data_IF_453091014987
#
_entry.id   IF_453091014987
#
_cell.length_a   1.000
_cell.length_b   1.000
_cell.length_c   1.000
_cell.angle_alpha   90.00
_cell.angle_beta   90.00
_cell.angle_gamma   90.00
#
_symmetry.space_group_name_H-M   'P 1'
#
loop_
_entity.id
_entity.type
_entity.pdbx_description
1 polymer ?
#
# COMPACT_ATOMS: atom_id res chain seq x y z
N UNK A 1 -19.71 -6.62 -8.52
CA UNK A 1 -18.15 -6.26 -8.57
C UNK A 1 -17.98 -5.27 -8.03
N UNK A 2 -17.84 -5.05 -6.59
CA UNK A 2 -17.58 -3.70 -5.92
C UNK A 2 -17.06 -2.78 -7.09
N UNK A 3 -17.33 -1.33 -6.67
CA UNK A 3 -16.42 -0.68 -7.14
C UNK A 3 -15.42 -0.37 -6.85
N UNK A 4 -13.95 -0.96 -7.63
CA UNK A 4 -12.70 -0.59 -6.84
C UNK A 4 -12.70 0.80 -7.14
N UNK A 5 -11.86 1.19 -6.12
CA UNK A 5 -11.57 2.06 -5.47
C UNK A 5 -11.03 3.09 -6.27
N UNK A 6 -10.72 3.08 -7.59
CA UNK A 6 -9.78 3.16 -8.58
C UNK A 6 -10.75 4.21 -9.74
N UNK A 7 -9.89 5.69 -9.92
CA UNK A 7 -10.91 6.45 -10.88
C UNK A 7 -10.80 6.09 -12.22
N UNK A 8 -9.49 5.12 -12.99
CA UNK A 8 -9.45 4.32 -13.80
C UNK A 8 -10.60 3.76 -14.11
N UNK A 9 -11.31 2.83 -13.63
CA UNK A 9 -12.35 2.05 -13.52
C UNK A 9 -13.73 2.19 -14.56
N UNK A 10 -13.97 1.60 -16.02
CA UNK A 10 -14.36 1.48 -16.93
C UNK A 10 -14.65 3.32 -17.57
N UNK A 11 -13.53 4.09 -17.06
CA UNK A 11 -13.08 5.48 -17.52
C UNK A 11 -11.57 5.31 -18.70
N UNK A 12 -10.97 4.18 -18.64
CA UNK A 12 -9.56 4.03 -19.38
C UNK A 12 -9.52 2.49 -19.77
N UNK A 13 -9.97 2.31 -20.70
CA UNK A 13 -8.77 0.77 -21.33
C UNK A 13 -7.54 0.54 -20.97
N UNK A 14 -7.65 -1.21 -20.93
CA UNK A 14 -6.58 -1.82 -20.40
C UNK A 14 -5.72 -2.59 -21.70
N UNK A 15 -5.03 -1.09 -22.38
CA UNK A 15 -4.08 -1.35 -23.63
C UNK A 15 -2.71 -0.49 -23.45
N UNK A 16 -2.29 -0.61 -24.64
CA UNK A 16 -0.89 -0.06 -24.57
C UNK A 16 -0.67 1.49 -24.97
N UNK A 17 -1.69 2.14 -25.07
CA UNK A 17 -1.50 3.27 -25.18
C UNK A 17 -2.21 3.84 -23.98
N UNK A 18 -2.97 3.61 -23.34
CA UNK A 18 -3.61 4.07 -21.98
C UNK A 18 -2.33 3.70 -21.30
N UNK A 19 -1.85 3.07 -21.25
CA UNK A 19 -0.50 2.62 -20.09
C UNK A 19 1.13 3.86 -20.71
N UNK A 20 0.97 3.85 -22.13
CA UNK A 20 2.04 4.55 -22.37
C UNK A 20 1.45 6.25 -22.10
N UNK A 21 0.00 6.84 -22.11
CA UNK A 21 0.00 8.14 -21.60
C UNK A 21 -0.08 8.11 -19.96
N UNK A 22 -0.36 7.13 -19.19
CA UNK A 22 -0.39 7.01 -18.22
C UNK A 22 1.26 7.19 -17.66
N UNK A 23 1.99 6.47 -17.97
CA UNK A 23 3.60 6.72 -18.11
C UNK A 23 3.87 8.14 -18.22
N UNK A 24 3.73 8.72 -19.29
CA UNK A 24 4.44 10.12 -19.66
C UNK A 24 3.79 11.53 -18.69
N UNK A 25 2.35 11.28 -18.12
CA UNK A 25 2.01 11.79 -17.53
C UNK A 25 2.37 11.12 -15.89
N UNK A 26 2.20 10.51 -15.56
CA UNK A 26 3.29 10.29 -14.31
C UNK A 26 4.96 11.20 -14.47
N UNK A 27 5.69 11.13 -15.48
CA UNK A 27 7.09 12.45 -16.03
C UNK A 27 6.16 13.53 -16.06
N UNK A 28 5.42 14.22 -15.95
CA UNK A 28 5.32 15.50 -15.63
C UNK A 28 5.81 15.85 -14.54
N UNK A 29 5.89 15.45 -13.25
CA UNK A 29 6.09 15.10 -11.60
C UNK A 29 7.93 15.05 -11.79
N UNK A 30 8.99 16.17 -11.99
CA UNK A 30 10.08 16.00 -12.41
C UNK A 30 11.02 14.50 -11.30
N UNK A 31 10.15 14.70 -10.11
CA UNK A 31 10.80 13.66 -9.11
C UNK A 31 10.67 12.07 -9.83
N UNK A 32 9.47 12.36 -10.01
CA UNK A 32 9.00 10.56 -10.98
C UNK A 32 9.75 10.58 -12.37
N UNK A 33 10.05 11.67 -12.98
CA UNK A 33 10.61 11.46 -14.06
C UNK A 33 12.06 11.12 -14.29
N UNK A 34 12.40 11.98 -12.96
CA UNK A 34 13.95 11.58 -12.71
C UNK A 34 14.43 10.18 -12.46
N UNK A 35 13.47 9.40 -11.32
CA UNK A 35 13.62 8.16 -10.92
C UNK A 35 12.94 7.34 -11.82
N UNK A 36 11.97 7.87 -12.70
CA UNK A 36 11.49 6.55 -14.54
C UNK A 36 12.70 6.21 -15.01
N UNK A 37 13.61 7.53 -15.47
CA UNK A 37 14.76 7.91 -16.37
C UNK A 37 16.06 7.00 -15.87
N UNK A 38 15.92 7.10 -15.05
CA UNK A 38 17.48 6.71 -14.00
C UNK A 38 16.67 5.10 -14.09
N UNK A 39 15.70 4.37 -13.91
CA UNK A 39 15.63 3.20 -14.07
C UNK A 39 15.55 2.71 -15.24
N UNK A 40 15.22 4.18 -16.38
CA UNK A 40 15.68 2.94 -18.21
C UNK A 40 17.24 3.45 -18.62
N UNK A 41 18.21 3.59 -17.27
CA UNK A 41 19.40 3.57 -17.68
C UNK A 41 19.95 4.68 -18.29
N UNK A 42 18.98 6.07 -18.06
CA UNK A 42 19.70 7.44 -18.71
C UNK A 42 20.76 7.90 -17.51
N UNK A 43 21.57 8.42 -18.38
CA UNK A 43 23.00 8.96 -17.47
C UNK A 43 22.33 10.24 -16.62
N UNK A 44 22.66 10.73 -15.51
CA UNK A 44 21.92 11.19 -14.62
C UNK A 44 22.43 12.75 -15.22
N UNK A 45 23.14 13.10 -15.39
CA UNK A 45 23.15 14.72 -16.26
C UNK A 45 22.70 15.07 -17.63
N UNK A 46 21.74 13.36 -18.28
CA UNK A 46 20.90 13.79 -19.83
C UNK A 46 19.93 13.79 -18.93
N UNK A 47 19.54 13.17 -17.48
CA UNK A 47 18.34 13.61 -17.28
C UNK A 47 18.22 15.25 -16.51
N UNK A 48 18.67 15.67 -16.17
CA UNK A 48 18.33 17.03 -15.57
C UNK A 48 18.53 17.92 -16.53
N UNK A 49 18.74 17.50 -18.27
CA UNK A 49 18.52 18.37 -18.98
C UNK A 49 17.11 18.18 -19.58
N UNK A 50 16.30 16.73 -19.21
CA UNK A 50 14.91 16.39 -20.14
C UNK A 50 14.18 17.81 -19.13
N UNK A 51 13.55 18.34 -19.89
CA UNK A 51 11.75 18.68 -19.41
C UNK A 51 10.85 18.10 -19.89
N UNK A 52 9.42 18.40 -19.34
CA UNK A 52 8.56 17.06 -19.41
C UNK A 52 7.81 17.78 -20.87
N UNK A 53 8.37 19.09 -21.40
CA UNK A 53 7.88 19.31 -22.89
C UNK A 53 8.40 18.67 -23.66
N UNK A 54 9.90 17.95 -23.62
CA UNK A 54 10.86 17.19 -23.98
C UNK A 54 10.58 16.03 -24.77
N UNK A 55 8.81 15.58 -24.12
CA UNK A 55 8.44 13.85 -23.86
C UNK A 55 7.17 14.46 -24.74
N UNK A 56 6.84 13.51 -25.76
CA UNK A 56 6.11 13.29 -26.55
C UNK A 56 5.70 12.08 -27.20
N UNK A 57 4.24 12.01 -26.72
CA UNK A 57 3.69 10.42 -27.10
C UNK A 57 3.46 10.59 -28.89
N UNK A 58 2.73 9.87 -29.44
CA UNK A 58 2.02 9.98 -30.82
C UNK A 58 3.04 10.94 -32.30
N UNK A 59 4.38 10.84 -31.64
CA UNK A 59 5.25 11.41 -32.42
C UNK A 59 5.75 10.69 -33.72
N UNK A 60 5.64 11.14 -35.21
CA UNK A 60 5.78 10.50 -36.52
C UNK A 60 6.92 10.73 -36.89
N UNK A 61 8.02 9.98 -37.08
CA UNK A 61 9.51 9.75 -37.26
C UNK A 61 9.26 9.72 -38.92
N UNK A 62 10.54 9.89 -39.61
CA UNK A 62 10.76 9.13 -41.07
C UNK A 62 10.17 7.93 -41.58
N UNK A 63 9.13 8.07 -42.18
CA UNK A 63 8.73 6.82 -43.00
C UNK A 63 7.41 6.50 -41.97
N UNK A 64 6.91 7.77 -41.54
CA UNK A 64 5.35 7.61 -41.18
C UNK A 64 5.19 6.35 -39.77
N UNK A 65 6.42 5.70 -39.17
CA UNK A 65 6.57 5.03 -38.22
C UNK A 65 6.73 5.95 -36.88
N UNK A 66 5.73 5.43 -35.71
CA UNK A 66 5.42 6.00 -34.22
C UNK A 66 6.11 5.26 -33.25
N UNK A 67 7.02 5.93 -32.35
CA UNK A 67 7.69 5.21 -31.41
C UNK A 67 6.84 5.51 -30.41
N UNK A 68 6.40 4.76 -29.45
CA UNK A 68 5.41 5.19 -28.39
C UNK A 68 5.72 6.26 -27.16
N UNK A 69 6.99 6.42 -26.52
CA UNK A 69 7.67 7.60 -26.28
C UNK A 69 8.64 8.16 -26.85
N UNK A 70 8.79 9.45 -27.17
CA UNK A 70 9.86 10.14 -27.76
C UNK A 70 10.62 11.03 -26.89
N UNK A 71 11.72 11.29 -26.54
CA UNK A 71 12.22 12.56 -25.58
C UNK A 71 13.45 13.32 -26.78
N UNK A 72 13.29 14.15 -26.79
CA UNK A 72 13.94 15.02 -27.87
C UNK A 72 14.26 16.34 -27.51
N UNK A 73 15.51 16.76 -27.39
CA UNK A 73 16.03 18.26 -27.17
C UNK A 73 17.34 18.33 -27.75
N UNK A 74 17.68 19.38 -27.74
CA UNK A 74 18.41 19.91 -28.69
C UNK A 74 19.88 18.84 -28.51
N UNK A 75 20.37 17.75 -27.16
CA UNK A 75 20.85 17.17 -27.34
C UNK A 75 20.91 15.42 -27.17
N UNK A 76 19.70 15.51 -26.91
CA UNK A 76 19.10 14.43 -26.84
C UNK A 76 18.10 13.56 -27.28
N UNK A 77 18.05 12.51 -27.86
CA UNK A 77 17.23 11.70 -28.75
C UNK A 77 16.80 10.36 -28.41
N UNK A 78 15.92 9.81 -27.45
CA UNK A 78 15.20 8.55 -27.14
C UNK A 78 14.26 7.99 -27.26
N UNK A 79 14.21 6.56 -28.14
CA UNK A 79 12.92 6.38 -28.53
C UNK A 79 12.23 5.11 -27.40
N UNK A 80 10.96 5.05 -26.70
CA UNK A 80 10.90 4.10 -25.86
C UNK A 80 9.75 3.51 -26.44
N UNK A 81 9.75 2.17 -26.54
CA UNK A 81 8.42 1.28 -26.84
C UNK A 81 8.48 0.67 -25.79
N UNK A 82 7.26 0.33 -25.21
CA UNK A 82 6.73 -0.79 -24.42
C UNK A 82 5.38 -1.53 -24.74
N UNK A 83 5.85 -2.42 -24.73
CA UNK A 83 5.01 -3.82 -24.46
C UNK A 83 4.12 -4.27 -23.60
N UNK A 84 2.71 -4.37 -23.34
CA UNK A 84 2.37 -4.24 -21.50
C UNK A 84 1.96 -6.25 -22.21
N UNK A 85 2.02 -6.93 -22.77
CA UNK A 85 1.82 -8.30 -22.84
C UNK A 85 3.25 -9.21 -23.81
N UNK A 86 3.00 -10.23 -22.94
CA UNK A 86 4.20 -10.96 -23.18
C UNK A 86 4.35 -11.82 -25.11
N UNK A 87 2.93 -11.34 -25.47
CA UNK A 87 2.94 -11.85 -27.02
C UNK A 87 2.33 -10.67 -28.42
N UNK A 88 2.07 -10.01 -27.11
CA UNK A 88 2.35 -8.45 -28.61
C UNK A 88 3.37 -8.46 -29.48
N UNK A 89 2.96 -8.61 -30.67
CA UNK A 89 4.07 -8.46 -32.22
C UNK A 89 5.13 -7.53 -31.74
N UNK A 90 6.29 -7.66 -32.37
CA UNK A 90 7.50 -6.57 -32.25
C UNK A 90 7.76 -6.30 -33.86
N UNK A 91 7.25 -4.94 -33.93
CA UNK A 91 7.60 -4.60 -35.72
C UNK A 91 8.83 -4.67 -36.49
N UNK A 92 8.91 -4.73 -36.99
CA UNK A 92 10.60 -4.96 -37.84
C UNK A 92 10.73 -3.28 -37.69
N UNK A 93 10.08 -2.27 -37.85
CA UNK A 93 10.89 -0.96 -37.72
C UNK A 93 10.98 -0.53 -36.04
N UNK A 94 10.93 -1.37 -35.23
CA UNK A 94 11.26 -1.32 -33.84
C UNK A 94 12.85 -1.57 -33.57
N UNK A 95 13.11 -2.38 -34.43
CA UNK A 95 14.25 -3.37 -34.02
C UNK A 95 15.54 -3.59 -34.76
N UNK A 96 14.88 -3.70 -36.61
CA UNK A 96 16.11 -3.63 -37.59
C UNK A 96 16.50 -2.70 -38.22
N UNK A 97 15.48 -1.59 -38.56
CA UNK A 97 16.44 -0.55 -39.60
C UNK A 97 15.68 0.57 -39.23
N UNK A 98 14.47 1.01 -39.00
CA UNK A 98 13.82 2.45 -38.93
C UNK A 98 14.32 3.06 -37.86
N UNK A 99 14.00 2.63 -36.82
CA UNK A 99 14.30 3.30 -35.45
C UNK A 99 15.90 3.70 -35.03
N UNK A 100 16.75 2.35 -35.26
CA UNK A 100 17.78 2.29 -35.13
C UNK A 100 18.95 3.70 -35.98
N UNK A 101 18.43 3.53 -37.53
CA UNK A 101 18.84 4.22 -38.65
C UNK A 101 18.38 5.71 -38.31
N UNK A 102 17.35 6.03 -37.43
CA UNK A 102 16.97 7.20 -37.20
C UNK A 102 17.94 8.19 -36.47
N UNK A 103 17.99 7.03 -35.01
CA UNK A 103 18.74 7.71 -34.17
C UNK A 103 20.13 7.84 -34.63
N UNK A 104 20.70 6.78 -35.11
CA UNK A 104 22.13 6.81 -35.64
C UNK A 104 22.46 7.76 -36.65
N UNK A 105 21.81 8.56 -37.34
CA UNK A 105 21.64 9.37 -37.68
C UNK A 105 21.41 10.89 -37.61
N UNK A 106 21.00 11.08 -36.33
CA UNK A 106 20.71 12.34 -36.07
C UNK A 106 21.94 12.67 -35.15
N UNK A 107 21.94 14.00 -35.33
CA UNK A 107 23.19 15.28 -34.41
C UNK A 107 23.55 15.14 -33.14
N UNK A 108 22.31 14.13 -32.62
CA UNK A 108 22.24 14.26 -30.82
C UNK A 108 23.27 13.61 -30.56
N UNK A 109 23.99 14.27 -29.44
CA UNK A 109 25.06 13.59 -28.44
C UNK A 109 24.38 12.61 -27.52
N UNK A 110 23.32 12.14 -27.27
CA UNK A 110 22.64 11.59 -26.59
C UNK A 110 21.40 10.65 -27.63
N UNK A 111 21.87 9.35 -27.62
CA UNK A 111 20.96 8.75 -28.50
C UNK A 111 20.77 7.38 -28.02
N UNK A 112 19.34 7.27 -28.08
CA UNK A 112 18.73 5.60 -26.96
C UNK A 112 17.88 5.00 -27.59
N UNK A 113 17.89 3.80 -27.50
CA UNK A 113 16.61 3.03 -28.16
C UNK A 113 16.04 1.61 -26.65
N UNK A 114 15.16 2.37 -26.04
CA UNK A 114 14.77 1.82 -24.88
C UNK A 114 13.18 0.44 -25.25
N UNK A 115 13.67 -0.23 -24.36
CA UNK A 115 12.11 -1.30 -24.37
C UNK A 115 11.75 -1.69 -23.50
N UNK A 116 10.85 -1.15 -22.88
CA UNK A 116 9.97 -1.61 -21.64
C UNK A 116 9.23 -2.80 -21.88
N UNK A 117 9.48 -4.05 -21.86
CA UNK A 117 8.74 -5.37 -21.86
C UNK A 117 8.46 -6.24 -20.20
N UNK A 118 7.66 -7.26 -20.69
CA UNK A 118 7.70 -7.65 -19.61
C UNK A 118 8.73 -9.19 -19.83
N UNK A 119 9.22 -9.47 -18.11
CA UNK A 119 10.34 -10.52 -18.17
C UNK A 119 9.79 -11.50 -19.22
N UNK A 120 8.81 -12.03 -19.48
CA UNK A 120 8.41 -13.53 -20.29
C UNK A 120 8.19 -12.86 -21.80
N UNK A 121 8.39 -11.76 -22.30
CA UNK A 121 8.23 -11.31 -23.69
C UNK A 121 8.83 -12.21 -24.57
N UNK A 122 8.14 -12.80 -25.78
CA UNK A 122 8.41 -13.72 -26.71
C UNK A 122 9.19 -13.61 -27.79
N UNK A 123 9.43 -12.31 -28.15
CA UNK A 123 10.55 -11.67 -29.14
C UNK A 123 11.80 -10.96 -28.07
N UNK A 124 12.33 -11.13 -27.26
CA UNK A 124 13.24 -10.74 -26.49
C UNK A 124 14.63 -11.17 -26.94
N UNK A 125 14.50 -12.23 -27.52
CA UNK A 125 15.83 -12.55 -28.52
C UNK A 125 15.89 -11.50 -29.91
N UNK A 126 15.14 -11.24 -30.34
CA UNK A 126 15.53 -10.06 -31.73
C UNK A 126 16.33 -9.27 -31.12
N UNK A 127 15.33 -7.74 -30.20
CA UNK A 127 15.80 -7.31 -29.36
C UNK A 127 17.26 -7.68 -28.80
N UNK A 128 17.65 -8.40 -28.39
CA UNK A 128 18.84 -8.94 -28.24
C UNK A 128 20.02 -8.77 -28.75
N UNK A 129 19.24 -9.80 -30.61
CA UNK A 129 19.98 -9.59 -31.38
C UNK A 129 20.55 -8.22 -32.54
N UNK A 130 19.42 -7.17 -32.05
CA UNK A 130 19.49 -6.72 -32.31
C UNK A 130 20.52 -5.36 -31.68
N UNK A 131 20.24 -5.53 -30.60
CA UNK A 131 21.64 -4.76 -29.34
C UNK A 131 22.97 -5.04 -29.56
N UNK A 132 23.26 -6.65 -30.22
CA UNK A 132 24.34 -6.69 -30.15
C UNK A 132 24.88 -6.52 -31.42
N UNK A 133 24.26 -6.36 -32.52
CA UNK A 133 24.23 -5.59 -34.00
C UNK A 133 24.44 -4.43 -33.78
N UNK A 134 24.23 -3.32 -33.47
CA UNK A 134 23.92 -1.67 -33.41
C UNK A 134 25.23 -1.38 -32.09
N UNK A 135 25.44 -1.93 -31.11
CA UNK A 135 26.10 -1.91 -29.90
C UNK A 135 27.56 -1.05 -30.31
N UNK A 136 27.77 -0.87 -31.26
CA UNK A 136 28.94 0.18 -31.41
C UNK A 136 28.68 1.43 -32.08
N UNK A 137 27.12 1.74 -32.36
CA UNK A 137 26.62 3.33 -32.76
C UNK A 137 25.21 3.42 -32.15
N UNK A 138 25.19 2.64 -31.05
CA UNK A 138 23.48 3.02 -30.62
C UNK A 138 23.39 2.19 -29.04
N UNK A 139 22.61 2.87 -28.33
CA UNK A 139 22.91 2.44 -26.96
C UNK A 139 21.50 1.90 -26.81
N UNK A 140 21.21 0.65 -26.71
CA UNK A 140 19.92 0.06 -26.72
C UNK A 140 19.57 -1.12 -25.35
N UNK A 141 18.28 -0.46 -25.02
CA UNK A 141 18.65 -1.02 -23.45
C UNK A 141 16.99 -1.85 -23.60
N UNK A 142 16.95 -3.03 -22.39
CA UNK A 142 15.96 -3.83 -22.26
C UNK A 142 15.69 -3.41 -20.66
N UNK A 143 14.32 -2.99 -20.25
CA UNK A 143 14.23 -2.70 -19.23
C UNK A 143 13.01 -3.59 -18.94
N UNK A 144 12.88 -4.47 -17.81
CA UNK A 144 11.68 -5.32 -17.68
C UNK A 144 10.46 -4.16 -16.76
N UNK A 145 9.06 -4.33 -17.05
CA UNK A 145 7.94 -3.70 -16.55
C UNK A 145 8.21 -3.88 -14.64
N UNK A 146 8.73 -5.14 -14.59
CA UNK A 146 8.95 -5.52 -12.81
C UNK A 146 9.66 -4.84 -12.15
N UNK A 147 10.93 -4.13 -12.72
CA UNK A 147 12.48 -3.52 -12.07
C UNK A 147 11.46 -2.04 -12.06
N UNK A 148 10.99 -1.35 -13.62
CA UNK A 148 10.12 0.02 -13.16
C UNK A 148 9.20 0.07 -12.59
N UNK A 149 8.35 -0.75 -11.97
CA UNK A 149 6.92 -0.83 -11.30
C UNK A 149 7.85 -0.54 -9.71
N UNK A 150 8.90 -1.74 -9.62
CA UNK A 150 9.37 -2.07 -8.11
C UNK A 150 9.67 -0.50 -7.70
N UNK A 151 10.69 0.18 -8.45
CA UNK A 151 11.07 1.40 -8.30
C UNK A 151 10.22 2.33 -8.11
N UNK A 152 9.36 3.07 -8.92
CA UNK A 152 8.03 3.50 -8.15
C UNK A 152 7.31 3.24 -7.04
N UNK A 153 7.38 1.87 -6.48
CA UNK A 153 6.41 1.23 -5.51
C UNK A 153 7.80 1.69 -4.45
N UNK A 154 9.36 1.12 -4.82
CA UNK A 154 10.42 1.15 -3.94
C UNK A 154 10.48 2.98 -3.37
N UNK A 155 10.24 3.81 -4.21
CA UNK A 155 10.38 4.93 -3.61
C UNK A 155 8.93 5.82 -3.34
N UNK A 156 8.08 4.98 -2.92
CA UNK A 156 7.17 5.25 -2.11
C UNK A 156 6.57 6.22 -2.47
N UNK A 157 6.17 6.25 -4.19
CA UNK A 157 5.77 7.98 -4.74
C UNK A 157 4.53 7.92 -4.50
N UNK A 158 3.97 7.09 -4.08
CA UNK A 158 1.99 7.15 -4.15
C UNK A 158 1.43 7.78 -2.84
N UNK A 159 2.57 7.58 -1.72
CA UNK A 159 1.49 8.09 -0.61
C UNK A 159 1.37 9.06 -0.34
N UNK A 160 1.62 10.38 -1.08
CA UNK A 160 1.27 11.59 -0.87
C UNK A 160 0.67 12.25 -1.29
N UNK A 161 -0.19 11.66 -2.97
CA UNK A 161 -1.31 11.54 -4.00
C UNK A 161 -1.71 10.45 -4.36
N UNK A 162 -3.13 10.13 -4.08
CA UNK A 162 -4.33 9.43 -4.73
C UNK A 162 -4.46 9.17 -6.13
N UNK A 163 -4.15 9.74 -6.63
CA UNK A 163 -4.02 10.29 -8.22
C UNK A 163 -3.22 9.65 -8.98
N UNK A 164 -1.88 9.60 -8.30
CA UNK A 164 -0.08 9.12 -8.60
C UNK A 164 -0.81 7.26 -8.14
N UNK A 165 -1.23 7.37 -6.86
CA UNK A 165 -1.50 5.68 -6.32
C UNK A 165 -2.44 5.01 -7.62
N UNK A 166 -3.37 5.63 -7.67
CA UNK A 166 -4.35 5.20 -8.98
C UNK A 166 -3.98 5.01 -10.27
N UNK A 167 -2.76 5.46 -10.71
CA UNK A 167 -2.56 5.23 -11.99
C UNK A 167 -1.11 4.31 -11.88
N UNK A 168 -0.45 4.17 -10.55
CA UNK A 168 0.59 3.48 -10.81
C UNK A 168 -0.18 1.98 -10.49
N UNK A 169 -1.28 1.63 -10.26
CA UNK A 169 -2.03 0.37 -9.85
C UNK A 169 -2.71 0.10 -11.21
N UNK A 170 -3.36 1.31 -11.83
CA UNK A 170 -3.81 0.94 -13.34
C UNK A 170 -2.76 0.21 -13.82
N UNK A 171 -1.50 0.75 -13.68
CA UNK A 171 -0.48 0.18 -14.77
C UNK A 171 -0.45 -0.98 -14.37
N UNK A 172 -0.23 -1.22 -13.18
CA UNK A 172 0.41 -2.81 -12.23
C UNK A 172 -0.34 -4.09 -12.94
N UNK A 173 -2.19 -3.47 -12.92
CA UNK A 173 -3.52 -4.60 -12.98
C UNK A 173 -3.70 -4.48 -14.34
N UNK A 174 -2.99 -3.44 -15.14
CA UNK A 174 -3.25 -3.80 -17.06
C UNK A 174 -2.06 -4.80 -17.11
N UNK A 175 -0.56 -4.48 -16.87
CA UNK A 175 0.20 -5.27 -17.74
C UNK A 175 0.09 -6.91 -17.26
N UNK A 176 -0.74 -7.16 -15.78
CA UNK A 176 -0.97 -8.13 -14.98
C UNK A 176 -0.17 -9.00 -15.13
N UNK A 177 1.06 -8.57 -14.38
CA UNK A 177 2.39 -8.94 -13.81
C UNK A 177 1.86 -9.86 -12.39
N UNK A 178 1.75 -11.78 -13.05
CA UNK A 178 1.84 -12.71 -12.63
C UNK A 178 2.30 -12.25 -11.48
N UNK A 179 2.93 -11.69 -10.88
CA UNK A 179 3.40 -11.75 -9.13
C UNK A 179 2.60 -12.69 -8.59
N UNK A 180 3.13 -13.95 -9.83
CA UNK A 180 2.59 -15.23 -8.43
C UNK A 180 2.39 -14.35 -6.85
N UNK A 181 0.93 -14.34 -6.53
CA UNK A 181 0.52 -14.07 -5.30
C UNK A 181 0.96 -14.98 -4.18
N UNK A 182 2.64 -15.15 -3.69
CA UNK A 182 2.70 -16.45 -2.89
C UNK A 182 1.82 -16.24 -2.14
N UNK A 183 1.07 -17.03 -1.36
CA UNK A 183 -0.09 -17.17 0.16
C UNK A 183 0.99 -17.58 0.60
N UNK A 184 1.63 -16.60 1.94
CA UNK A 184 2.24 -17.13 2.62
C UNK A 184 1.21 -17.89 4.25
N UNK A 185 1.40 -18.80 4.49
CA UNK A 185 0.53 -19.58 5.66
C UNK A 185 1.05 -19.00 7.08
N UNK A 186 -0.10 -19.09 7.71
CA UNK A 186 0.54 -18.17 9.23
C UNK A 186 2.35 -18.30 9.84
N UNK A 187 2.58 -19.35 9.46
CA UNK A 187 3.80 -19.96 9.66
C UNK A 187 5.23 -19.04 9.50
N UNK A 188 4.98 -19.05 7.89
CA UNK A 188 5.94 -18.73 6.79
C UNK A 188 5.99 -16.83 7.18
N UNK A 189 4.31 -16.16 7.43
CA UNK A 189 4.37 -14.61 7.93
C UNK A 189 5.26 -14.09 9.14
N UNK A 190 5.14 -15.31 9.97
CA UNK A 190 6.21 -15.44 11.36
C UNK A 190 7.68 -15.25 11.22
N UNK A 191 7.83 -15.91 10.06
CA UNK A 191 9.40 -15.89 10.07
C UNK A 191 9.54 -14.62 9.12
N UNK A 192 9.09 -14.03 8.66
CA UNK A 192 8.94 -12.40 7.98
C UNK A 192 9.21 -11.29 9.23
N UNK A 193 9.10 -11.89 10.15
CA UNK A 193 8.99 -10.94 11.60
C UNK A 193 10.78 -11.31 12.02
N UNK A 194 11.23 -10.23 12.66
CA UNK A 194 12.30 -9.94 13.70
C UNK A 194 11.90 -11.02 14.88
N UNK A 195 12.77 -12.20 15.46
CA UNK A 195 12.01 -13.04 16.48
C UNK A 195 12.23 -12.14 17.67
N UNK A 196 12.93 -10.99 18.34
CA UNK A 196 13.02 -10.08 19.09
C UNK A 196 11.87 -9.42 19.27
N UNK A 197 11.38 -8.71 18.07
CA UNK A 197 10.28 -7.94 18.45
C UNK A 197 8.93 -8.99 18.28
N UNK A 198 8.82 -10.22 17.82
CA UNK A 198 7.75 -10.85 18.24
C UNK A 198 8.40 -11.46 19.33
N UNK A 199 9.02 -11.63 20.21
CA UNK A 199 9.23 -11.94 21.76
C UNK A 199 8.72 -11.34 22.45
N UNK A 200 8.60 -9.18 22.18
CA UNK A 200 8.77 -7.84 23.30
C UNK A 200 7.00 -8.41 23.16
N UNK A 201 6.38 -8.55 21.72
CA UNK A 201 5.52 -8.10 21.20
C UNK A 201 4.21 -9.53 22.59
N UNK A 202 5.12 -10.56 22.29
CA UNK A 202 4.16 -11.86 22.79
C UNK A 202 4.51 -11.60 24.69
N UNK A 203 5.63 -10.74 25.08
CA UNK A 203 5.93 -10.65 26.53
C UNK A 203 4.92 -9.71 26.58
N UNK A 204 4.60 -8.29 25.74
CA UNK A 204 3.61 -7.42 26.34
C UNK A 204 2.28 -7.77 26.09
N UNK A 205 1.70 -8.72 25.47
CA UNK A 205 0.37 -9.23 25.31
C UNK A 205 0.41 -9.98 26.20
N UNK A 206 1.03 -10.75 26.94
CA UNK A 206 0.87 -11.59 28.37
C UNK A 206 0.85 -10.57 29.33
N UNK A 207 1.49 -9.87 29.53
CA UNK A 207 1.79 -8.59 30.32
C UNK A 207 0.16 -7.99 30.44
N UNK A 208 -0.22 -6.87 28.82
CA UNK A 208 -1.31 -6.99 29.32
C UNK A 208 -2.61 -7.94 29.45
N UNK A 209 -2.77 -9.43 29.26
CA UNK A 209 -3.67 -9.84 29.58
C UNK A 209 -3.96 -9.86 31.15
N UNK A 210 -2.61 -10.21 32.04
CA UNK A 210 -2.72 -10.10 33.18
C UNK A 210 -3.49 -8.72 33.59
N UNK A 211 -2.71 -7.51 33.52
CA UNK A 211 -3.25 -6.40 33.44
C UNK A 211 -4.95 -6.08 33.38
N UNK A 212 -5.48 -7.06 32.45
CA UNK A 212 -6.66 -6.57 32.21
C UNK A 212 -7.97 -7.81 32.64
N UNK A 213 -7.09 -8.75 33.37
CA UNK A 213 -7.37 -9.47 34.70
C UNK A 213 -7.80 -8.84 35.48
N UNK A 214 -6.77 -8.32 36.19
CA UNK A 214 -6.62 -7.59 37.66
C UNK A 214 -7.65 -6.38 37.38
N UNK A 215 -7.54 -5.65 36.51
CA UNK A 215 -8.13 -4.62 36.39
C UNK A 215 -9.90 -4.79 36.51
N UNK A 216 -10.08 -6.38 35.91
CA UNK A 216 -11.58 -6.44 35.54
C UNK A 216 -12.42 -6.87 37.13
N UNK A 217 -11.28 -7.62 37.96
CA UNK A 217 -11.37 -7.35 39.69
C UNK A 217 -11.74 -6.25 40.27
N UNK A 218 -10.90 -5.28 39.97
CA UNK A 218 -11.20 -3.88 40.67
C UNK A 218 -12.33 -3.34 39.78
N UNK A 219 -12.65 -3.33 39.10
CA UNK A 219 -13.95 -2.81 38.37
C UNK A 219 -15.12 -3.47 38.77
N UNK A 220 -15.29 -5.07 39.12
CA UNK A 220 -15.86 -5.78 39.66
C UNK A 220 -16.27 -5.25 40.97
N UNK A 221 -15.37 -4.87 41.80
CA UNK A 221 -15.22 -4.66 43.64
C UNK A 221 -15.76 -3.23 43.24
N UNK A 222 -15.59 -2.42 42.84
CA UNK A 222 -15.79 -1.01 43.06
C UNK A 222 -16.71 -0.56 42.00
N UNK A 223 -17.28 -1.06 41.08
CA UNK A 223 -18.40 -0.70 39.91
C UNK A 223 -19.70 -1.30 40.50
N UNK A 224 -20.28 -2.07 41.43
CA UNK A 224 -21.22 -2.82 41.50
C UNK A 224 -22.45 -2.20 41.20
N UNK A 225 -22.18 -0.51 41.67
CA UNK A 225 -23.73 -0.03 41.76
C UNK A 225 -24.21 0.06 40.51
N UNK A 226 -23.05 0.05 39.16
CA UNK A 226 -23.52 0.29 37.61
C UNK A 226 -23.89 -1.01 37.05
N UNK A 227 -23.46 -1.95 37.57
CA UNK A 227 -23.27 -3.65 36.44
C UNK A 227 -23.12 -4.80 37.43
N UNK A 228 -24.24 -4.94 38.73
CA UNK A 228 -24.28 -5.73 39.16
C UNK A 228 -23.95 -6.98 39.37
N UNK A 229 -22.64 -7.10 39.44
CA UNK A 229 -21.53 -8.34 38.49
C UNK A 229 -21.79 -9.48 39.30
N UNK A 230 -21.52 -10.68 38.64
CA UNK A 230 -20.86 -11.62 39.37
C UNK A 230 -20.00 -12.96 39.35
N UNK A 231 -19.56 -12.83 38.04
CA UNK A 231 -18.28 -13.05 37.51
C UNK A 231 -17.26 -12.66 36.81
N UNK A 232 -16.11 -12.87 36.88
CA UNK A 232 -15.28 -12.55 35.69
C UNK A 232 -15.17 -13.83 34.75
N UNK A 233 -15.18 -13.58 33.61
CA UNK A 233 -15.08 -14.66 32.27
C UNK A 233 -14.08 -14.52 31.36
N UNK A 234 -13.32 -15.03 31.39
CA UNK A 234 -11.83 -14.99 30.69
C UNK A 234 -12.88 -15.38 28.94
N UNK A 235 -12.91 -14.74 27.80
CA UNK A 235 -12.99 -15.38 26.89
C UNK A 235 -12.35 -16.46 26.04
N UNK A 236 -13.03 -16.80 25.55
CA UNK A 236 -12.30 -18.55 25.01
C UNK A 236 -11.47 -17.79 23.75
N UNK A 237 -10.27 -18.38 23.63
CA UNK A 237 -9.42 -17.57 22.59
C UNK A 237 -10.06 -18.07 21.15
N UNK A 238 -10.84 -17.08 20.91
CA UNK A 238 -11.29 -16.71 19.10
C UNK A 238 -10.84 -16.20 18.72
N UNK A 239 -9.57 -16.77 17.45
CA UNK A 239 -8.29 -16.74 17.00
C UNK A 239 -8.15 -14.58 16.80
N UNK A 240 -8.98 -14.21 17.73
CA UNK A 240 -9.06 -12.28 17.47
C UNK A 240 -9.04 -11.41 18.65
N UNK A 241 -9.27 -12.00 20.03
CA UNK A 241 -9.48 -11.47 20.87
C UNK A 241 -8.58 -12.36 22.26
N UNK A 242 -8.13 -11.72 23.19
CA UNK A 242 -7.84 -11.57 24.94
C UNK A 242 -8.17 -10.52 25.48
N UNK A 243 -9.23 -11.24 26.07
CA UNK A 243 -10.02 -10.30 26.98
C UNK A 243 -10.87 -10.49 27.89
N UNK A 244 -11.02 -10.76 28.83
CA UNK A 244 -12.14 -10.47 30.35
C UNK A 244 -13.63 -10.20 30.10
N UNK A 245 -14.66 -10.27 30.36
CA UNK A 245 -16.01 -10.05 30.47
C UNK A 245 -16.53 -10.23 32.23
N UNK A 246 -17.23 -9.08 32.35
CA UNK A 246 -17.49 -8.77 33.56
C UNK A 246 -19.19 -9.15 33.50
N UNK A 247 -20.19 -10.15 33.86
CA UNK A 247 -20.91 -10.96 34.04
C UNK A 247 -22.18 -10.33 34.85
N UNK A 248 -22.96 -9.79 34.50
CA UNK A 248 -23.94 -9.47 35.80
C UNK A 248 -25.12 -10.63 35.93
N UNK A 249 -25.62 -10.70 37.33
CA UNK A 249 -26.68 -12.02 37.60
C UNK A 249 -27.88 -11.44 36.87
N UNK A 250 -27.93 -10.54 36.57
CA UNK A 250 -29.39 -10.42 35.96
C UNK A 250 -29.98 -11.09 34.11
N UNK A 251 -28.66 -12.30 34.05
CA UNK A 251 -28.33 -12.88 33.38
C UNK A 251 -28.21 -12.28 32.11
N UNK A 252 -27.48 -12.77 30.86
CA UNK A 252 -27.33 -12.97 29.74
C UNK A 252 -26.43 -11.72 29.22
N UNK A 253 -25.85 -10.65 29.99
CA UNK A 253 -25.17 -9.18 29.19
C UNK A 253 -24.12 -9.34 30.34
N UNK A 254 -22.67 -9.22 28.86
CA UNK A 254 -21.70 -8.96 29.66
C UNK A 254 -21.70 -7.67 29.98
N UNK A 255 -21.73 -6.77 30.88
CA UNK A 255 -22.01 -5.31 30.81
C UNK A 255 -20.08 -4.59 30.58
N UNK A 256 -19.23 -5.08 30.43
CA UNK A 256 -17.88 -4.91 30.34
C UNK A 256 -17.45 -5.96 29.33
N UNK A 257 -16.43 -5.46 29.02
CA UNK A 257 -14.98 -6.01 28.59
C UNK A 257 -14.24 -5.11 28.21
N UNK A 258 -12.96 -5.98 28.74
CA UNK A 258 -11.60 -5.10 28.51
C UNK A 258 -10.89 -6.36 28.16
N UNK A 259 -10.17 -5.53 26.96
CA UNK A 259 -8.92 -6.45 26.48
C UNK A 259 -8.27 -5.88 25.20
N UNK A 260 -7.57 -6.73 24.69
CA UNK A 260 -6.98 -6.65 23.04
C UNK A 260 -8.42 -7.48 22.20
N UNK A 261 -8.26 -6.54 21.40
CA UNK A 261 -9.38 -7.08 19.78
C UNK A 261 -8.92 -6.32 18.68
N UNK A 262 -8.65 -6.96 17.44
CA UNK A 262 -8.31 -6.80 16.38
C UNK A 262 -9.63 -6.56 15.59
N UNK A 263 -10.01 -4.90 15.83
CA UNK A 263 -11.29 -4.51 15.24
C UNK A 263 -10.81 -4.07 13.68
N UNK A 264 -11.56 -3.18 13.33
CA UNK A 264 -10.81 -2.38 11.90
C UNK A 264 -10.54 -1.48 11.78
N UNK A 265 -10.13 -1.12 12.80
CA UNK A 265 -9.30 0.25 13.12
C UNK A 265 -8.50 -0.52 14.30
N UNK A 266 -7.24 -0.36 13.65
CA UNK A 266 -6.09 -0.46 14.60
C UNK A 266 -5.73 0.50 15.98
N UNK A 267 -6.31 1.56 16.09
CA UNK A 267 -6.37 2.63 16.58
C UNK A 267 -7.30 2.06 18.04
N UNK A 268 -7.75 1.16 18.16
CA UNK A 268 -8.65 0.07 19.26
C UNK A 268 -8.11 -0.69 19.22
N UNK A 269 -7.06 -1.28 18.69
CA UNK A 269 -6.54 -2.55 19.66
C UNK A 269 -6.64 -2.73 20.51
N UNK A 270 -6.24 -2.02 21.68
CA UNK A 270 -6.62 -1.91 23.16
C UNK A 270 -7.70 -1.29 23.46
N UNK A 271 -9.00 -1.56 23.79
CA UNK A 271 -10.07 -1.11 23.99
C UNK A 271 -11.12 -1.49 25.07
N UNK A 272 -11.83 -0.47 25.86
CA UNK A 272 -13.15 -1.12 26.41
C UNK A 272 -14.42 -1.07 26.21
N UNK A 273 -15.15 -2.38 25.90
CA UNK A 273 -16.69 -2.36 25.50
C UNK A 273 -17.84 -2.50 26.32
N UNK A 274 -18.74 -1.34 26.54
CA UNK A 274 -19.49 -1.07 27.49
C UNK A 274 -20.80 -1.28 26.78
N UNK A 275 -21.92 -1.87 27.29
CA UNK A 275 -23.59 -2.46 27.04
C UNK A 275 -23.96 -0.98 26.66
N UNK A 276 -24.56 -0.73 25.67
CA UNK A 276 -25.51 0.69 25.49
C UNK A 276 -26.39 0.86 26.33
N UNK A 277 -27.00 -0.08 26.66
CA UNK A 277 -28.01 -0.15 27.59
C UNK A 277 -27.92 0.37 29.13
N UNK A 278 -26.48 0.29 29.69
CA UNK A 278 -26.20 0.65 30.64
C UNK A 278 -26.16 2.16 31.03
N UNK A 279 -26.36 3.14 29.75
CA UNK A 279 -25.82 4.54 29.88
C UNK A 279 -27.20 5.17 29.91
N UNK A 280 -27.23 5.94 31.16
CA UNK A 280 -28.78 6.88 31.10
C UNK A 280 -28.53 7.92 30.39
N UNK A 281 -27.54 8.64 30.18
CA UNK A 281 -27.01 9.61 28.94
C UNK A 281 -26.80 9.60 27.86
N UNK A 282 -26.98 10.43 26.77
CA UNK A 282 -26.32 10.32 25.52
C UNK A 282 -24.66 10.79 25.71
N UNK A 283 -23.54 9.82 25.22
CA UNK A 283 -22.26 10.91 24.90
C UNK A 283 -22.16 11.57 23.66
N UNK A 284 -21.56 12.76 24.47
CA UNK A 284 -21.65 13.62 23.63
C UNK A 284 -20.28 13.24 22.31
N UNK A 285 -20.46 13.43 21.33
CA UNK A 285 -20.07 12.89 19.79
C UNK A 285 -18.92 13.70 19.69
N UNK A 286 -18.44 14.73 20.37
CA UNK A 286 -17.25 15.47 20.01
C UNK A 286 -15.75 15.07 20.87
N UNK A 287 -15.80 14.00 21.93
CA UNK A 287 -14.63 13.40 22.29
C UNK A 287 -14.16 12.06 21.14
N UNK A 288 -13.05 12.02 20.43
CA UNK A 288 -12.58 11.32 19.38
C UNK A 288 -11.75 10.03 20.20
N UNK A 289 -12.87 8.97 21.31
CA UNK A 289 -12.01 8.15 21.37
C UNK A 289 -12.95 7.34 21.66
N UNK A 290 -14.13 7.26 21.16
CA UNK A 290 -14.87 5.96 21.31
C UNK A 290 -15.61 5.94 19.68
N UNK A 291 -16.39 4.68 19.38
CA UNK A 291 -17.27 4.24 18.43
C UNK A 291 -18.28 3.14 18.81
N UNK A 292 -19.50 3.90 17.98
CA UNK A 292 -20.55 2.41 18.11
C UNK A 292 -20.65 1.21 17.18
N UNK A 293 -20.49 0.33 18.04
CA UNK A 293 -20.61 -1.08 17.69
C UNK A 293 -21.94 -1.94 18.16
N UNK A 294 -22.98 -2.08 17.21
CA UNK A 294 -24.08 -3.07 17.49
C UNK A 294 -24.34 -2.34 18.97
N UNK A 295 -24.58 -3.71 19.75
CA UNK A 295 -25.10 -3.09 21.62
C UNK A 295 -23.84 -2.35 22.52
N UNK A 296 -23.03 -2.13 21.67
CA UNK A 296 -21.78 -1.79 22.57
C UNK A 296 -21.33 0.02 21.95
N UNK A 297 -21.01 0.80 23.10
CA UNK A 297 -19.82 1.88 22.80
C UNK A 297 -18.44 1.44 23.22
N UNK A 298 -17.64 1.17 22.37
CA UNK A 298 -16.02 0.53 22.37
C UNK A 298 -15.44 2.42 22.62
N UNK A 299 -14.55 2.30 23.72
CA UNK A 299 -13.84 2.96 24.15
C UNK A 299 -12.28 2.90 23.85
N UNK A 300 -11.49 3.35 23.44
CA UNK A 300 -9.76 3.35 22.68
C UNK A 300 -9.85 3.89 24.57
N UNK A 301 -8.48 2.50 24.56
CA UNK A 301 -7.83 2.85 26.10
C UNK A 301 -6.65 4.14 25.86
N UNK A 302 -6.59 5.22 26.45
CA UNK A 302 -5.58 6.31 26.30
C UNK A 302 -4.23 6.16 26.74
N UNK A 303 -3.42 6.50 26.11
CA UNK A 303 -2.27 6.31 26.18
C UNK A 303 -1.69 6.75 27.58
N UNK A 304 -2.01 6.96 28.36
CA UNK A 304 -1.46 7.82 29.92
C UNK A 304 -1.37 6.58 30.63
N UNK A 305 -3.01 5.47 30.15
CA UNK A 305 -2.52 4.45 30.92
C UNK A 305 -1.87 3.53 30.96
N UNK A 306 -1.13 3.38 29.51
CA UNK A 306 0.08 2.61 29.52
C UNK A 306 1.70 2.94 30.46
N UNK A 307 1.48 4.52 30.46
CA UNK A 307 2.50 4.42 31.50
C UNK A 307 2.17 4.86 32.92
N UNK A 308 1.27 4.65 33.36
CA UNK A 308 0.84 4.57 34.46
C UNK A 308 2.02 3.29 35.55
N UNK A 309 2.79 3.79 36.23
CA UNK A 309 3.09 2.76 37.36
C UNK A 309 2.19 1.05 37.52
N UNK A 310 0.84 1.91 37.46
CA UNK A 310 -0.44 0.59 38.11
C UNK A 310 -1.09 0.49 36.97
N UNK A 311 -0.83 0.31 36.25
CA UNK A 311 -1.86 0.11 34.63
C UNK A 311 -3.23 -1.07 35.08
N UNK A 312 -3.02 -1.32 35.98
CA UNK A 312 -4.86 -2.62 36.00
C UNK A 312 -5.92 -1.35 37.03
N UNK A 313 -4.81 -0.59 38.00
CA UNK A 313 -5.92 0.72 38.74
C UNK A 313 -6.50 1.37 37.44
N UNK A 314 -5.18 2.23 36.72
CA UNK A 314 -5.29 3.43 35.72
C UNK A 314 -6.27 2.68 34.62
N UNK A 315 -6.48 1.37 34.47
CA UNK A 315 -7.56 0.21 33.73
C UNK A 315 -8.91 1.03 34.06
N UNK A 316 -8.97 0.21 35.51
CA UNK A 316 -9.77 0.39 36.44
C UNK A 316 -10.64 1.42 36.33
N UNK A 317 -9.58 2.99 36.75
CA UNK A 317 -10.68 4.20 36.89
C UNK A 317 -10.81 4.79 35.91
N UNK A 318 -10.37 4.46 35.05
CA UNK A 318 -10.70 4.92 33.58
C UNK A 318 -12.00 4.32 33.07
N UNK A 319 -12.38 3.15 33.39
CA UNK A 319 -13.47 2.20 33.17
C UNK A 319 -14.92 3.60 34.19
N UNK A 320 -14.16 3.25 35.36
CA UNK A 320 -15.19 4.12 36.66
C UNK A 320 -14.99 5.23 36.04
N UNK A 321 -14.39 5.61 35.44
CA UNK A 321 -14.48 7.55 35.26
C UNK A 321 -15.99 7.28 34.03
N UNK A 322 -15.87 6.39 33.14
CA UNK A 322 -17.06 6.17 32.21
C UNK A 322 -18.30 5.62 32.55
N UNK A 323 -18.28 4.62 33.31
CA UNK A 323 -19.40 4.62 34.02
C UNK A 323 -19.78 5.80 34.99
N UNK A 324 -19.54 5.92 35.88
CA UNK A 324 -19.85 7.82 36.70
C UNK A 324 -20.13 8.16 35.79
N UNK A 325 -19.89 9.06 34.25
CA UNK A 325 -19.70 10.19 33.88
C UNK A 325 -21.40 9.80 32.81
N UNK A 326 -21.57 8.22 32.53
CA UNK A 326 -22.74 8.38 31.74
C UNK A 326 -23.67 7.12 32.10
N UNK A 327 -23.59 6.10 32.87
CA UNK A 327 -24.55 5.09 33.53
C UNK A 327 -24.89 5.60 34.90
#
# INVERSE_FOLDING_TARGET
MKRDNNCFYKVADKDENTVTELLVNLMNKKYIRDLLLETLNVNRDVIQKIKYEDITTQYTIKNGKRPDIVISNNETLIFIENKIYSNTDLQQSQFENEYPEVLINSQKKNRKLIFIIPRSYTHIIEIKNSKNEFKDYLDIEIIYWENLLGALINADIAKDNPLINHMIQFIYDTIGLNVSTKSFNRGEVVYMYDIKTLSNIYAFIRKFDKYCFEAAGIIMKDCKEYINPKKITKEPHIDRHIAYWIESKDGGLWPIYIGLSFLEDPSFAYNIRILKNLFKNTIDVKEENYFEKESWYVFKIPNYVFNDDNIPMALACFVKEILKKYC
#
